data_IF_735660667262
#
_entry.id   IF_735660667262
#
_cell.length_a   1.000
_cell.length_b   1.000
_cell.length_c   1.000
_cell.angle_alpha   90.00
_cell.angle_beta   90.00
_cell.angle_gamma   90.00
#
_symmetry.space_group_name_H-M   'P 1'
#
loop_
_entity.id
_entity.type
_entity.pdbx_description
1 polymer ?
#
# COMPACT_ATOMS: atom_id res chain seq x y z
N UNK A 1 23.35 -11.30 -11.46
CA UNK A 1 23.22 -12.40 -11.47
C UNK A 1 22.29 -12.17 -12.86
N UNK A 2 21.65 -13.51 -13.48
CA UNK A 2 20.60 -13.62 -14.61
C UNK A 2 19.00 -13.71 -14.06
N UNK A 3 18.11 -13.01 -14.28
CA UNK A 3 16.89 -12.74 -13.95
C UNK A 3 16.16 -14.09 -14.81
N UNK A 4 15.09 -15.42 -13.93
CA UNK A 4 14.56 -16.51 -14.52
C UNK A 4 12.99 -16.42 -14.17
N UNK A 5 12.64 -16.48 -15.05
CA UNK A 5 11.11 -16.34 -15.05
C UNK A 5 10.17 -18.00 -14.03
N UNK A 6 10.88 -18.10 -13.01
CA UNK A 6 10.29 -19.19 -11.67
C UNK A 6 9.04 -19.32 -12.07
N UNK A 7 7.87 -18.29 -12.41
CA UNK A 7 6.53 -18.55 -12.53
C UNK A 7 5.98 -18.80 -14.04
N UNK A 8 6.85 -18.60 -14.56
CA UNK A 8 6.62 -19.47 -16.24
C UNK A 8 7.15 -20.73 -16.26
N UNK A 9 8.48 -21.20 -16.14
CA UNK A 9 8.79 -22.66 -15.54
C UNK A 9 7.83 -23.57 -14.44
N UNK A 10 7.23 -22.76 -13.55
CA UNK A 10 6.32 -23.27 -12.47
C UNK A 10 4.64 -23.86 -13.72
N UNK A 11 4.39 -22.60 -14.20
CA UNK A 11 3.09 -22.85 -15.15
C UNK A 11 3.90 -23.90 -16.38
N UNK A 12 4.74 -24.29 -16.94
CA UNK A 12 5.19 -25.30 -17.77
C UNK A 12 5.41 -26.65 -16.61
N UNK A 13 5.81 -26.87 -15.36
CA UNK A 13 5.35 -27.64 -14.72
C UNK A 13 4.26 -28.09 -14.67
N UNK A 14 3.62 -27.56 -14.06
CA UNK A 14 2.17 -27.67 -13.62
C UNK A 14 1.63 -28.40 -15.29
N UNK A 15 1.49 -27.69 -16.22
CA UNK A 15 1.20 -28.07 -17.80
C UNK A 15 1.33 -29.35 -17.62
N UNK A 16 3.04 -29.78 -17.70
CA UNK A 16 3.07 -31.00 -17.78
C UNK A 16 2.82 -32.46 -16.75
N UNK A 17 2.34 -31.63 -15.72
CA UNK A 17 1.81 -32.89 -14.54
C UNK A 17 0.66 -33.05 -14.60
N UNK A 18 -0.22 -32.08 -15.43
CA UNK A 18 -1.87 -32.23 -15.61
C UNK A 18 -1.99 -33.10 -16.68
N UNK A 19 -0.99 -33.58 -17.90
CA UNK A 19 -1.86 -34.07 -18.77
C UNK A 19 -1.97 -35.87 -18.51
N UNK A 20 -3.05 -35.77 -19.07
CA UNK A 20 -3.93 -37.28 -19.26
C UNK A 20 -4.26 -37.30 -17.26
N UNK A 21 -4.44 -36.19 -16.59
CA UNK A 21 -5.40 -36.37 -15.66
C UNK A 21 -6.55 -36.05 -15.80
N UNK A 22 -8.02 -36.58 -15.12
CA UNK A 22 -9.28 -36.59 -15.25
C UNK A 22 -9.94 -35.30 -14.66
N UNK A 23 -10.47 -34.84 -15.06
CA UNK A 23 -11.25 -33.48 -14.43
C UNK A 23 -11.60 -33.54 -13.08
N UNK A 24 -10.81 -32.64 -12.86
CA UNK A 24 -10.91 -32.74 -10.93
C UNK A 24 -12.04 -31.61 -10.77
N UNK A 25 -12.54 -31.31 -9.61
CA UNK A 25 -13.57 -30.24 -8.74
C UNK A 25 -12.10 -29.36 -8.17
N UNK A 26 -13.00 -28.43 -7.36
CA UNK A 26 -12.05 -26.85 -6.92
C UNK A 26 -11.16 -27.51 -5.78
N UNK A 27 -11.78 -28.32 -4.84
CA UNK A 27 -11.30 -29.04 -3.70
C UNK A 27 -9.83 -29.85 -3.89
N UNK A 28 -10.03 -30.78 -5.10
CA UNK A 28 -8.96 -31.52 -5.86
C UNK A 28 -7.80 -30.95 -6.47
N UNK A 29 -8.72 -29.65 -6.98
CA UNK A 29 -7.43 -29.24 -8.37
C UNK A 29 -6.51 -28.20 -6.93
N UNK A 30 -7.34 -27.37 -5.78
CA UNK A 30 -6.77 -26.87 -5.21
C UNK A 30 -5.50 -27.74 -3.95
N UNK A 31 -5.88 -28.60 -3.81
CA UNK A 31 -4.86 -30.05 -2.89
C UNK A 31 -3.66 -30.42 -4.16
N UNK A 32 -3.98 -30.29 -5.45
CA UNK A 32 -3.20 -30.79 -6.52
C UNK A 32 -1.87 -29.65 -6.47
N UNK A 33 -2.94 -28.43 -6.90
CA UNK A 33 -1.73 -27.16 -7.02
C UNK A 33 -0.77 -27.14 -6.21
N UNK A 34 -1.35 -27.16 -4.64
CA UNK A 34 -0.63 -26.79 -3.79
C UNK A 34 0.52 -28.05 -3.49
N UNK A 35 0.85 -29.30 -3.92
CA UNK A 35 1.13 -30.32 -3.67
C UNK A 35 2.25 -30.27 -4.79
N UNK A 36 1.94 -29.82 -6.26
CA UNK A 36 3.11 -29.53 -6.88
C UNK A 36 3.71 -28.32 -7.33
N UNK A 37 3.44 -27.68 -6.56
CA UNK A 37 4.48 -26.42 -5.91
C UNK A 37 5.33 -26.98 -5.10
N UNK A 38 4.84 -27.80 -3.85
CA UNK A 38 5.62 -28.13 -3.28
C UNK A 38 6.82 -29.18 -3.27
N UNK A 39 6.16 -29.94 -4.30
CA UNK A 39 7.33 -30.63 -5.38
C UNK A 39 8.32 -30.26 -6.26
N UNK A 40 7.79 -29.10 -6.90
CA UNK A 40 8.31 -28.22 -7.53
C UNK A 40 9.64 -27.38 -6.77
N UNK A 41 9.29 -26.98 -5.90
CA UNK A 41 10.49 -26.00 -5.28
C UNK A 41 11.30 -27.18 -4.71
N UNK A 42 11.43 -28.33 -4.58
CA UNK A 42 12.19 -29.20 -3.95
C UNK A 42 12.89 -30.16 -4.68
N UNK A 43 12.92 -30.36 -5.57
CA UNK A 43 12.94 -30.97 -7.31
C UNK A 43 14.24 -30.18 -7.72
N UNK A 44 15.30 -30.61 -8.17
CA UNK A 44 16.46 -30.36 -8.75
C UNK A 44 16.45 -30.17 -10.02
N UNK A 45 17.25 -28.86 -10.71
CA UNK A 45 16.91 -28.73 -12.16
C UNK A 45 18.29 -28.42 -12.73
N UNK A 46 17.93 -29.00 -13.74
CA UNK A 46 19.72 -28.84 -14.78
C UNK A 46 19.80 -27.49 -14.84
N UNK A 47 18.66 -26.55 -15.26
CA UNK A 47 18.91 -25.25 -16.12
C UNK A 47 18.83 -24.64 -14.64
N UNK A 48 19.18 -24.91 -12.97
CA UNK A 48 19.83 -24.08 -12.13
C UNK A 48 21.21 -24.84 -11.46
N UNK A 49 21.88 -25.88 -12.64
CA UNK A 49 23.01 -26.62 -12.09
C UNK A 49 22.58 -27.70 -11.11
N UNK A 50 21.50 -27.82 -11.24
CA UNK A 50 21.13 -28.98 -10.16
C UNK A 50 20.83 -28.61 -8.75
N UNK A 51 20.52 -27.78 -8.64
CA UNK A 51 19.80 -26.59 -7.83
C UNK A 51 18.48 -26.40 -7.87
N UNK A 52 17.46 -26.48 -6.32
CA UNK A 52 16.31 -26.43 -6.21
C UNK A 52 15.82 -25.32 -6.43
N UNK A 53 14.57 -24.58 -6.81
CA UNK A 53 13.97 -23.56 -7.12
C UNK A 53 14.29 -22.80 -5.99
N UNK A 54 14.26 -23.82 -4.45
CA UNK A 54 13.69 -23.23 -3.16
C UNK A 54 15.22 -22.57 -2.79
N UNK A 55 16.41 -23.13 -3.33
CA UNK A 55 17.71 -23.43 -2.72
C UNK A 55 18.49 -22.51 -3.50
N UNK A 56 17.88 -22.07 -4.99
CA UNK A 56 18.68 -21.27 -5.77
C UNK A 56 19.37 -20.24 -5.06
N UNK A 57 18.59 -19.20 -4.81
CA UNK A 57 19.06 -17.84 -4.02
C UNK A 57 20.28 -17.94 -3.29
N UNK A 58 20.53 -18.98 -2.13
CA UNK A 58 20.94 -19.48 -1.46
C UNK A 58 22.29 -19.10 -1.39
N UNK A 59 23.31 -19.26 -3.40
CA UNK A 59 24.90 -19.45 -3.39
C UNK A 59 25.03 -17.38 -3.54
N UNK A 60 24.20 -16.45 -3.25
CA UNK A 60 24.28 -15.56 -3.35
C UNK A 60 24.60 -14.75 -2.03
N UNK A 61 25.56 -14.32 -1.55
CA UNK A 61 25.99 -13.49 -0.58
C UNK A 61 25.41 -11.54 -0.85
N UNK A 62 25.86 -11.55 -1.70
CA UNK A 62 25.64 -9.89 -2.39
C UNK A 62 24.44 -9.39 -2.19
N UNK A 63 23.65 -8.69 -1.37
CA UNK A 63 22.80 -7.99 -1.55
C UNK A 63 22.23 -7.24 -2.64
N UNK A 64 23.52 -6.65 -2.97
CA UNK A 64 23.80 -5.87 -4.33
C UNK A 64 22.98 -6.47 -5.21
N UNK A 65 23.61 -7.74 -5.44
CA UNK A 65 23.09 -8.67 -6.62
C UNK A 65 21.44 -8.85 -7.08
N UNK A 66 21.43 -9.29 -5.49
CA UNK A 66 19.53 -9.40 -5.02
C UNK A 66 18.75 -8.21 -5.74
N UNK A 67 19.37 -7.39 -4.88
CA UNK A 67 18.54 -6.15 -5.60
C UNK A 67 18.29 -6.29 -6.74
N UNK A 68 19.51 -5.98 -7.69
CA UNK A 68 19.49 -6.31 -9.02
C UNK A 68 18.61 -6.86 -9.71
N UNK A 69 18.34 -8.39 -9.29
CA UNK A 69 18.17 -9.10 -9.36
C UNK A 69 15.99 -8.26 -9.64
N UNK A 70 15.79 -8.36 -8.31
CA UNK A 70 14.50 -7.89 -7.56
C UNK A 70 14.04 -6.92 -9.25
N UNK A 71 15.06 -5.46 -8.98
CA UNK A 71 14.60 -4.86 -10.20
C UNK A 71 14.53 -5.44 -11.32
N UNK A 72 15.55 -6.22 -11.87
CA UNK A 72 15.15 -6.80 -12.91
C UNK A 72 13.55 -7.73 -13.35
N UNK A 73 13.51 -8.39 -11.95
CA UNK A 73 11.57 -8.90 -12.13
C UNK A 73 10.58 -7.68 -12.40
N UNK A 74 10.73 -7.12 -11.91
CA UNK A 74 9.81 -5.92 -11.77
C UNK A 74 9.78 -5.32 -12.95
N UNK A 75 11.17 -5.07 -13.79
CA UNK A 75 11.17 -4.02 -15.22
C UNK A 75 10.48 -5.38 -16.05
N UNK A 76 10.33 -6.51 -15.67
CA UNK A 76 9.73 -7.56 -16.91
C UNK A 76 8.31 -8.13 -16.78
N UNK A 77 7.79 -7.35 -15.72
CA UNK A 77 7.01 -7.82 -15.02
C UNK A 77 6.64 -8.82 -14.89
N UNK A 78 7.58 -9.55 -13.48
CA UNK A 78 7.23 -11.16 -13.53
C UNK A 78 7.55 -10.96 -11.98
N UNK A 79 6.48 -12.15 -11.57
CA UNK A 79 6.51 -12.27 -10.01
C UNK A 79 7.57 -12.50 -9.46
N UNK A 80 8.22 -12.10 -8.54
CA UNK A 80 9.72 -11.45 -7.57
C UNK A 80 9.67 -13.07 -7.07
N UNK A 81 10.60 -14.27 -7.01
CA UNK A 81 10.39 -15.39 -6.48
C UNK A 81 10.89 -15.03 -4.88
N UNK A 82 9.79 -16.11 -4.02
CA UNK A 82 9.72 -15.78 -2.47
C UNK A 82 10.89 -16.22 -1.72
N UNK A 83 12.09 -17.32 -2.69
CA UNK A 83 13.02 -17.60 -2.12
C UNK A 83 14.44 -16.47 -2.05
N UNK A 84 13.94 -15.51 -3.24
CA UNK A 84 14.42 -14.52 -3.19
C UNK A 84 14.65 -13.54 -2.41
N UNK A 85 13.27 -13.16 -2.35
CA UNK A 85 12.93 -12.44 -1.29
C UNK A 85 13.57 -12.51 0.17
N UNK A 86 12.91 -14.16 0.49
CA UNK A 86 13.80 -14.84 1.90
C UNK A 86 15.39 -14.22 2.05
N UNK A 87 15.76 -14.56 1.13
CA UNK A 87 17.13 -14.17 0.98
C UNK A 87 17.82 -13.07 1.29
N UNK A 88 17.39 -12.14 0.36
CA UNK A 88 17.48 -10.77 0.75
C UNK A 88 16.86 -10.46 1.94
N UNK A 89 16.09 -10.85 2.58
CA UNK A 89 15.67 -10.88 4.28
C UNK A 89 16.73 -11.44 5.19
N UNK A 90 16.60 -12.31 5.15
CA UNK A 90 18.06 -12.88 5.61
C UNK A 90 19.83 -12.36 5.85
N UNK A 91 19.61 -11.85 4.61
CA UNK A 91 21.18 -10.38 4.59
C UNK A 91 20.60 -9.51 4.87
N UNK A 92 19.35 -9.20 4.84
CA UNK A 92 18.99 -7.17 5.45
C UNK A 92 19.02 -7.71 7.16
N UNK A 93 18.79 -8.92 7.72
CA UNK A 93 18.50 -8.80 8.84
C UNK A 93 20.20 -9.00 10.17
N UNK A 94 21.47 -9.36 8.93
CA UNK A 94 23.02 -8.98 9.21
C UNK A 94 23.00 -7.27 9.28
N UNK A 95 22.60 -6.87 8.64
CA UNK A 95 23.52 -5.36 7.86
C UNK A 95 21.97 -4.69 7.07
N UNK A 96 21.77 -3.80 7.53
CA UNK A 96 20.30 -3.09 6.69
C UNK A 96 21.09 -1.94 5.44
N UNK A 97 22.68 -1.68 5.82
CA UNK A 97 22.89 -0.46 5.24
C UNK A 97 23.01 -0.47 3.97
N UNK A 98 23.06 -1.61 3.06
CA UNK A 98 22.63 -1.80 1.69
C UNK A 98 21.22 -1.86 0.84
N UNK A 99 20.40 -2.32 1.65
CA UNK A 99 18.86 -1.78 1.32
C UNK A 99 18.74 -0.60 1.50
N UNK A 100 18.95 0.16 2.87
CA UNK A 100 18.67 1.80 3.12
C UNK A 100 19.43 2.86 2.01
N UNK A 101 20.64 2.28 1.77
CA UNK A 101 21.19 3.01 0.52
C UNK A 101 20.29 3.06 -0.64
N UNK A 102 19.86 1.77 -1.00
CA UNK A 102 18.91 1.30 -2.42
C UNK A 102 17.46 1.85 -2.15
N UNK A 103 16.81 1.78 -1.04
CA UNK A 103 15.39 2.77 -1.05
C UNK A 103 15.77 4.21 -0.53
N UNK A 104 16.79 4.69 -0.49
CA UNK A 104 17.53 6.62 -0.28
C UNK A 104 17.60 6.53 -1.81
N UNK A 105 18.03 5.79 -2.88
CA UNK A 105 18.59 5.89 -3.70
C UNK A 105 17.60 6.46 -4.81
N UNK A 106 17.42 7.77 -5.24
CA UNK A 106 16.19 8.34 -6.06
C UNK A 106 16.26 7.89 -7.58
N UNK A 107 17.77 7.21 -7.99
CA UNK A 107 17.54 6.62 -9.12
C UNK A 107 16.96 5.04 -9.50
N UNK A 108 16.78 4.50 -8.52
CA UNK A 108 16.33 3.19 -8.54
C UNK A 108 14.05 3.43 -8.61
N UNK A 109 13.46 2.62 -9.35
CA UNK A 109 12.22 2.94 -9.65
C UNK A 109 11.82 3.19 -8.19
N UNK A 110 10.44 3.99 -8.25
CA UNK A 110 9.46 3.69 -6.67
C UNK A 110 8.89 2.40 -6.33
N UNK A 111 8.57 1.41 -7.41
CA UNK A 111 8.11 0.12 -7.27
C UNK A 111 9.24 -0.57 -6.02
N UNK A 112 10.52 -0.55 -6.93
CA UNK A 112 11.88 -0.70 -6.71
C UNK A 112 11.77 -0.60 -5.01
N UNK A 113 11.63 0.79 -4.78
CA UNK A 113 12.03 1.38 -3.58
C UNK A 113 10.86 0.99 -2.26
N UNK A 114 9.83 0.60 -2.98
CA UNK A 114 8.37 0.55 -2.00
C UNK A 114 8.70 -0.64 -1.70
N UNK A 115 9.61 -1.90 -2.33
CA UNK A 115 9.57 -3.19 -2.15
C UNK A 115 10.06 -3.70 -1.27
N UNK A 116 11.73 -3.01 -1.19
CA UNK A 116 12.84 -2.71 -0.42
C UNK A 116 12.08 -2.13 1.09
N UNK A 117 11.37 -1.24 0.99
CA UNK A 117 10.86 -0.77 2.11
C UNK A 117 9.97 -1.24 3.08
N UNK A 118 9.13 -1.88 2.14
CA UNK A 118 8.34 -3.12 3.12
C UNK A 118 9.14 -4.57 3.40
N UNK A 119 10.51 -4.70 2.95
CA UNK A 119 11.40 -5.37 3.83
C UNK A 119 12.14 -5.09 5.03
N UNK A 120 12.31 -4.24 4.63
CA UNK A 120 12.97 -3.39 5.87
C UNK A 120 11.72 -3.06 7.14
N UNK A 121 10.97 -2.94 6.98
CA UNK A 121 9.70 -2.81 7.68
C UNK A 121 9.56 -3.65 8.68
N UNK A 122 9.33 -5.34 7.61
CA UNK A 122 9.03 -6.38 8.31
C UNK A 122 10.67 -6.75 9.16
N UNK A 123 11.56 -5.89 8.96
CA UNK A 123 12.90 -7.04 9.34
C UNK A 123 13.02 -5.67 10.16
N UNK A 124 12.27 -4.67 10.63
CA UNK A 124 12.30 -3.54 12.06
C UNK A 124 13.45 -3.23 12.16
N UNK A 125 13.97 -2.47 11.02
CA UNK A 125 14.84 -1.55 10.68
C UNK A 125 14.59 -0.13 11.10
N UNK A 126 15.65 0.09 12.26
CA UNK A 126 15.48 1.22 13.17
C UNK A 126 15.15 3.04 12.21
N UNK A 127 15.76 2.34 11.15
CA UNK A 127 15.51 3.82 10.15
C UNK A 127 14.26 3.92 9.22
N UNK A 128 13.29 3.00 9.25
CA UNK A 128 12.17 2.84 8.50
C UNK A 128 10.84 4.09 8.84
N UNK A 129 11.20 4.53 9.90
CA UNK A 129 10.09 5.68 10.44
C UNK A 129 10.61 7.15 9.85
N UNK A 130 12.30 7.22 9.61
CA UNK A 130 12.49 8.34 9.14
C UNK A 130 12.75 8.46 7.95
N UNK A 131 12.81 6.93 7.04
CA UNK A 131 12.69 6.81 5.21
C UNK A 131 11.07 7.31 5.18
N UNK A 132 10.06 6.67 5.68
CA UNK A 132 9.14 6.85 5.30
C UNK A 132 8.02 8.45 5.40
N UNK A 133 9.28 8.96 7.02
CA UNK A 133 9.18 10.53 6.57
C UNK A 133 9.38 11.64 5.87
N UNK A 134 10.51 10.85 5.22
CA UNK A 134 10.97 11.86 4.33
C UNK A 134 10.80 11.24 2.42
N UNK A 135 10.05 10.13 2.39
CA UNK A 135 9.19 9.88 1.23
C UNK A 135 8.34 10.67 1.19
N UNK A 136 7.13 10.98 2.45
CA UNK A 136 5.58 11.76 2.31
C UNK A 136 6.48 13.23 2.46
N UNK A 137 7.18 13.56 3.08
CA UNK A 137 7.22 14.94 2.90
C UNK A 137 8.27 15.39 1.76
N UNK A 138 8.20 14.67 1.07
CA UNK A 138 9.04 15.28 -0.91
C UNK A 138 7.97 14.42 -1.50
N UNK A 139 7.05 14.07 -1.22
CA UNK A 139 5.92 13.53 -2.37
C UNK A 139 5.33 14.85 -3.20
N UNK A 140 5.28 15.01 -4.07
CA UNK A 140 4.29 15.81 -5.21
C UNK A 140 3.40 14.89 -5.58
N UNK A 141 3.67 13.80 -6.47
CA UNK A 141 2.51 13.16 -6.84
C UNK A 141 2.25 12.10 -6.59
N UNK A 142 1.18 11.10 -6.94
CA UNK A 142 1.22 10.16 -6.70
C UNK A 142 2.69 8.73 -7.22
N UNK A 143 2.95 7.89 -5.90
CA UNK A 143 4.20 7.07 -6.58
C UNK A 143 3.90 5.78 -4.93
N UNK A 144 4.02 4.57 -5.38
CA UNK A 144 4.14 3.33 -4.91
C UNK A 144 5.67 3.50 -3.73
N UNK A 145 6.07 4.14 -3.58
CA UNK A 145 7.12 4.53 -2.75
C UNK A 145 5.95 5.38 -1.16
N UNK A 146 6.17 6.01 -1.59
CA UNK A 146 5.18 7.12 -0.97
C UNK A 146 3.78 6.30 -0.08
N UNK A 147 2.98 5.82 -0.80
CA UNK A 147 1.96 4.33 -0.60
C UNK A 147 2.14 3.57 0.47
N UNK A 148 3.58 3.01 0.42
CA UNK A 148 4.14 2.07 1.32
C UNK A 148 4.28 2.63 2.44
N UNK A 149 4.92 4.42 2.27
CA UNK A 149 5.35 4.51 3.40
C UNK A 149 4.06 4.89 4.30
N UNK A 150 3.22 5.62 3.65
CA UNK A 150 1.85 5.66 3.99
C UNK A 150 1.17 4.50 4.90
N UNK A 151 1.05 3.61 4.11
CA UNK A 151 1.09 2.42 4.92
C UNK A 151 1.68 1.85 5.99
N UNK A 152 3.31 1.77 6.01
CA UNK A 152 3.74 1.54 7.14
C UNK A 152 3.44 2.31 8.39
N UNK A 153 3.41 3.78 8.28
CA UNK A 153 3.31 4.54 9.16
C UNK A 153 2.07 4.51 10.02
N UNK A 154 0.47 4.19 8.88
CA UNK A 154 -0.27 3.93 9.19
C UNK A 154 -0.37 2.80 10.53
N UNK A 155 0.20 2.20 10.37
CA UNK A 155 0.18 0.78 11.48
C UNK A 155 1.36 0.24 12.25
N UNK A 156 1.79 1.50 12.98
CA UNK A 156 3.10 1.12 13.99
C UNK A 156 4.17 2.26 14.38
N UNK A 157 3.18 3.03 13.76
CA UNK A 157 4.05 5.23 14.04
C UNK A 157 4.53 5.03 15.41
N UNK A 158 6.17 5.30 15.81
CA UNK A 158 6.14 5.73 17.11
C UNK A 158 5.60 7.33 17.38
N UNK A 159 5.10 7.40 18.84
CA UNK A 159 4.40 8.65 18.95
C UNK A 159 5.57 9.51 18.59
N UNK A 160 6.65 9.70 18.70
CA UNK A 160 7.85 10.57 18.16
C UNK A 160 7.36 10.93 16.62
N UNK A 161 7.42 9.76 15.94
CA UNK A 161 7.32 10.38 14.66
C UNK A 161 5.93 10.90 14.49
N UNK A 162 4.55 10.35 15.11
CA UNK A 162 3.65 11.55 15.11
C UNK A 162 3.85 13.00 15.06
N UNK A 163 4.13 13.06 16.30
CA UNK A 163 4.70 14.33 16.71
C UNK A 163 5.61 15.26 15.67
N UNK A 164 6.34 14.66 15.14
CA UNK A 164 7.21 15.33 14.05
C UNK A 164 6.32 15.54 12.81
N UNK A 165 5.63 14.73 12.15
CA UNK A 165 4.80 14.56 11.19
C UNK A 165 3.59 15.66 11.56
N UNK A 166 2.62 15.77 12.69
CA UNK A 166 1.93 16.45 13.23
C UNK A 166 2.81 18.34 12.70
N UNK A 167 3.65 18.61 13.52
CA UNK A 167 4.49 19.58 13.30
C UNK A 167 4.91 20.27 11.78
N UNK A 168 5.06 19.30 10.77
CA UNK A 168 5.87 19.31 9.61
C UNK A 168 4.71 19.65 8.65
N UNK A 169 3.58 19.16 8.80
CA UNK A 169 2.34 19.56 7.94
C UNK A 169 2.01 21.18 7.52
N UNK A 170 1.93 21.77 8.05
CA UNK A 170 1.85 23.07 7.84
C UNK A 170 2.64 23.49 7.07
N UNK A 171 4.17 23.53 6.81
CA UNK A 171 4.79 23.55 5.87
C UNK A 171 5.19 22.54 4.98
N UNK A 172 4.19 21.87 4.40
CA UNK A 172 4.06 20.37 3.58
C UNK A 172 3.68 21.37 2.37
N UNK A 173 3.72 20.17 1.31
CA UNK A 173 3.33 20.76 -0.32
C UNK A 173 1.74 20.13 -0.01
N UNK A 174 0.83 20.74 -0.98
CA UNK A 174 -0.18 19.83 -1.10
C UNK A 174 -0.29 18.56 -0.97
N UNK A 175 0.27 18.00 -2.13
CA UNK A 175 -0.17 16.02 -2.31
C UNK A 175 0.93 15.93 -0.64
N UNK A 176 1.66 16.20 -0.23
CA UNK A 176 2.54 15.41 1.18
C UNK A 176 1.42 16.03 1.91
N UNK A 177 1.13 17.36 2.10
CA UNK A 177 -0.02 17.14 3.23
C UNK A 177 -1.27 16.45 2.74
N UNK A 178 -1.66 16.00 2.08
CA UNK A 178 -2.73 14.77 1.36
C UNK A 178 -2.46 13.75 2.36
N UNK A 179 -1.39 13.08 2.07
CA UNK A 179 -0.74 11.59 2.37
C UNK A 179 -0.21 11.91 4.20
N UNK A 180 0.32 12.99 4.64
CA UNK A 180 0.24 13.43 6.26
C UNK A 180 -0.96 12.81 6.34
N UNK A 181 -2.25 13.74 6.31
CA UNK A 181 -3.36 13.45 6.99
C UNK A 181 -4.10 11.84 7.00
N UNK A 182 -3.99 11.11 5.65
CA UNK A 182 -4.05 10.04 5.53
C UNK A 182 -3.35 9.09 7.03
N UNK A 183 -2.47 9.13 7.00
CA UNK A 183 -1.30 8.50 8.39
C UNK A 183 -1.95 9.25 9.34
N UNK A 184 -2.15 10.29 9.51
CA UNK A 184 -2.29 10.70 11.21
C UNK A 184 -3.23 10.81 11.35
N UNK A 185 -4.86 10.66 10.92
CA UNK A 185 -5.80 10.25 10.81
C UNK A 185 -6.29 8.87 11.27
N UNK A 186 -5.37 7.92 11.13
CA UNK A 186 -5.09 6.80 12.05
C UNK A 186 -5.08 6.64 13.33
N UNK A 187 -4.65 7.97 14.24
CA UNK A 187 -3.83 8.46 15.51
C UNK A 187 -4.92 9.56 15.99
N UNK A 188 -6.23 9.04 16.64
CA UNK A 188 -7.17 10.31 16.89
C UNK A 188 -6.66 11.12 18.38
N UNK A 189 -6.76 12.02 18.78
CA UNK A 189 -6.38 12.51 19.85
C UNK A 189 -6.02 13.73 19.99
N UNK A 190 -5.13 14.48 18.99
CA UNK A 190 -4.48 15.57 18.74
C UNK A 190 -5.35 16.40 18.13
N UNK A 191 -5.55 17.58 18.75
CA UNK A 191 -6.83 18.79 18.06
C UNK A 191 -6.34 19.27 16.92
N UNK A 192 -5.02 19.80 16.71
CA UNK A 192 -4.38 19.90 15.49
C UNK A 192 -4.41 19.67 14.51
N UNK A 193 -4.57 18.25 14.74
CA UNK A 193 -4.87 17.06 13.60
C UNK A 193 -6.53 16.76 12.72
N UNK A 194 -7.35 17.09 13.52
CA UNK A 194 -8.67 18.19 13.51
C UNK A 194 -8.58 19.21 12.75
N UNK A 195 -7.97 20.43 13.21
CA UNK A 195 -8.47 21.52 12.93
C UNK A 195 -7.58 21.32 11.27
N UNK A 196 -6.71 20.67 11.03
CA UNK A 196 -5.64 20.28 9.81
C UNK A 196 -6.82 20.00 8.76
N UNK A 197 -7.54 18.84 9.18
CA UNK A 197 -8.99 18.02 8.48
C UNK A 197 -10.05 19.24 8.12
N UNK A 198 -10.20 20.23 9.21
CA UNK A 198 -11.60 20.91 8.97
C UNK A 198 -10.94 22.08 7.98
N UNK A 199 -9.87 22.71 7.87
CA UNK A 199 -9.20 23.92 7.05
C UNK A 199 -9.18 22.54 5.58
N UNK A 200 -8.96 21.86 5.28
CA UNK A 200 -8.85 21.01 4.47
C UNK A 200 -10.16 20.74 3.89
N UNK A 201 -11.22 20.25 4.70
CA UNK A 201 -12.54 20.18 4.06
C UNK A 201 -12.94 21.52 3.61
N UNK A 202 -13.01 22.44 4.24
CA UNK A 202 -13.29 23.90 3.50
C UNK A 202 -12.27 23.91 2.18
N UNK A 203 -11.16 23.86 2.47
CA UNK A 203 -10.04 24.48 1.19
C UNK A 203 -9.93 23.89 0.04
N UNK A 204 -10.07 22.78 -0.26
CA UNK A 204 -9.73 21.94 -1.02
C UNK A 204 -11.50 21.18 -1.25
N UNK A 205 -12.60 21.74 -2.21
CA UNK A 205 -13.99 20.86 -2.28
C UNK A 205 -13.71 19.97 -3.30
N UNK A 206 -12.64 19.76 -4.28
CA UNK A 206 -12.29 18.53 -4.90
C UNK A 206 -12.10 17.43 -4.10
N UNK A 207 -11.47 17.31 -3.18
CA UNK A 207 -11.62 16.00 -2.26
C UNK A 207 -12.54 16.28 -0.79
N UNK A 208 -13.01 16.79 -0.98
CA UNK A 208 -14.31 16.66 0.31
C UNK A 208 -14.55 15.71 0.97
N UNK A 209 -15.09 14.52 -0.25
CA UNK A 209 -15.36 13.38 0.31
C UNK A 209 -14.17 12.64 1.60
N UNK A 210 -12.90 12.80 0.57
CA UNK A 210 -12.31 12.07 1.86
C UNK A 210 -12.12 13.10 2.56
N UNK A 211 -11.99 14.39 2.92
CA UNK A 211 -11.90 14.72 4.34
C UNK A 211 -13.00 14.75 5.45
N UNK A 212 -14.24 14.35 4.71
CA UNK A 212 -15.41 14.29 5.59
C UNK A 212 -14.91 12.56 6.31
N UNK A 213 -14.39 11.90 5.32
CA UNK A 213 -13.92 10.36 5.67
C UNK A 213 -12.77 10.65 7.18
N UNK A 214 -11.95 11.42 6.99
CA UNK A 214 -10.76 11.33 7.93
C UNK A 214 -11.48 12.34 9.21
N UNK A 215 -12.50 13.01 8.92
CA UNK A 215 -13.20 13.69 9.92
C UNK A 215 -13.86 12.14 11.27
N UNK A 216 -14.31 11.71 9.98
CA UNK A 216 -15.41 10.48 10.76
C UNK A 216 -14.20 9.51 10.71
N UNK A 217 -13.43 9.14 10.73
CA UNK A 217 -12.06 8.16 11.16
C UNK A 217 -11.51 9.08 12.15
N UNK A 218 -11.41 10.16 12.69
CA UNK A 218 -11.16 11.13 14.11
C UNK A 218 -12.35 10.80 15.27
N UNK A 219 -13.24 10.42 14.72
CA UNK A 219 -14.38 10.17 15.75
C UNK A 219 -14.69 11.22 16.66
N UNK A 220 -14.53 13.00 16.17
CA UNK A 220 -14.41 13.58 16.74
C UNK A 220 -16.09 14.64 16.14
N UNK A 221 -16.72 14.54 17.48
CA UNK A 221 -18.36 15.58 17.04
C UNK A 221 -18.29 16.96 16.89
N UNK A 222 -17.35 17.38 17.18
CA UNK A 222 -17.19 18.75 16.61
C UNK A 222 -17.31 19.17 15.25
N UNK A 223 -16.92 17.94 14.18
CA UNK A 223 -17.11 17.63 12.91
C UNK A 223 -18.51 18.01 12.23
N UNK A 224 -19.94 17.32 13.31
CA UNK A 224 -20.77 17.04 12.72
C UNK A 224 -21.63 18.50 12.24
N UNK A 225 -21.53 19.59 13.13
CA UNK A 225 -22.32 20.63 12.50
C UNK A 225 -21.43 21.07 11.58
N UNK A 226 -20.22 21.56 11.42
CA UNK A 226 -19.98 21.77 9.61
C UNK A 226 -19.93 20.72 8.82
N UNK A 227 -20.04 19.33 8.85
CA UNK A 227 -20.10 18.23 7.49
C UNK A 227 -21.83 18.88 7.44
N UNK A 228 -23.02 19.00 8.35
CA UNK A 228 -23.99 19.42 7.99
C UNK A 228 -24.00 20.43 7.35
N UNK A 229 -23.72 21.11 7.14
CA UNK A 229 -23.66 22.86 6.66
C UNK A 229 -23.11 22.95 5.04
N UNK A 230 -22.11 21.42 5.10
CA UNK A 230 -22.27 21.44 3.97
C UNK A 230 -22.97 20.60 3.18
N UNK A 231 -24.31 19.64 3.72
CA UNK A 231 -25.07 19.19 3.01
C UNK A 231 -25.91 19.50 2.41
N UNK A 232 -25.78 21.06 2.66
CA UNK A 232 -26.72 22.53 2.13
C UNK A 232 -26.44 22.72 1.07
N UNK A 233 -24.96 22.33 0.59
CA UNK A 233 -24.38 23.08 -0.69
C UNK A 233 -25.21 22.43 -2.01
N UNK A 234 -25.76 23.51 -2.91
CA UNK A 234 -26.29 22.81 -3.96
C UNK A 234 -25.30 22.36 -5.24
N UNK A 235 -24.23 22.41 -5.73
CA UNK A 235 -22.97 21.95 -6.35
C UNK A 235 -22.51 20.62 -5.54
N UNK A 236 -22.36 19.86 -4.38
CA UNK A 236 -22.23 18.64 -4.31
C UNK A 236 -22.60 17.84 -5.01
N UNK A 237 -21.83 16.76 -5.85
CA UNK A 237 -21.49 15.56 -6.49
C UNK A 237 -22.59 14.31 -5.43
N UNK A 238 -22.92 13.84 -6.31
CA UNK A 238 -23.71 12.32 -5.13
C UNK A 238 -22.85 11.71 -4.63
N UNK A 239 -21.75 11.43 -4.94
CA UNK A 239 -20.63 10.81 -3.81
C UNK A 239 -20.41 11.58 -3.16
N UNK A 240 -19.93 13.14 -2.67
CA UNK A 240 -19.51 13.87 -1.97
C UNK A 240 -20.91 13.94 -0.71
N UNK A 241 -22.17 14.36 -1.19
CA UNK A 241 -23.31 13.86 -1.06
C UNK A 241 -23.50 12.90 0.25
N UNK A 242 -23.14 11.51 -0.05
CA UNK A 242 -23.08 10.46 0.46
C UNK A 242 -22.32 10.50 1.37
N UNK A 243 -20.76 10.59 1.19
CA UNK A 243 -19.76 10.60 2.32
C UNK A 243 -20.16 11.90 3.59
N UNK A 244 -20.65 12.76 3.02
CA UNK A 244 -20.79 13.96 4.10
C UNK A 244 -22.16 13.37 4.70
N UNK A 245 -23.11 12.54 4.30
CA UNK A 245 -24.01 11.99 5.49
C UNK A 245 -23.38 10.77 5.94
N UNK A 246 -22.63 9.77 5.65
CA UNK A 246 -22.30 9.09 6.19
C UNK A 246 -21.01 9.30 7.57
N UNK A 247 -20.48 9.97 7.56
CA UNK A 247 -19.64 11.05 8.04
C UNK A 247 -20.98 11.55 9.53
N UNK A 248 -21.63 12.36 8.94
CA UNK A 248 -22.70 12.93 10.32
C UNK A 248 -23.75 12.11 10.85
N UNK A 249 -24.11 10.88 10.22
CA UNK A 249 -24.87 9.25 10.86
C UNK A 249 -23.76 8.88 11.63
N UNK A 250 -22.84 8.81 11.41
CA UNK A 250 -21.92 7.77 12.03
C UNK A 250 -20.67 8.45 13.30
N UNK A 251 -21.16 9.82 12.93
CA UNK A 251 -21.34 10.76 14.32
C UNK A 251 -21.85 11.22 15.16
N UNK A 252 -23.05 10.42 15.17
CA UNK A 252 -24.15 10.84 15.90
C UNK A 252 -25.22 11.84 15.58
N UNK A 253 -24.99 12.86 14.23
CA UNK A 253 -26.17 13.90 13.88
C UNK A 253 -26.76 12.99 12.98
N UNK A 254 -27.57 14.22 12.31
CA UNK A 254 -29.06 13.97 12.08
C UNK A 254 -28.42 14.54 10.68
N UNK A 255 -28.20 13.92 9.75
CA UNK A 255 -27.79 14.25 8.26
C UNK A 255 -29.60 14.72 7.47
N UNK A 256 -30.75 14.84 7.44
CA UNK A 256 -31.88 15.49 7.67
C UNK A 256 -32.01 14.96 6.40
N UNK A 257 -32.85 15.19 5.69
CA UNK A 257 -33.87 14.15 4.59
C UNK A 257 -33.28 13.97 3.22
N UNK A 258 -33.09 13.37 2.80
CA UNK A 258 -32.48 12.79 1.35
C UNK A 258 -32.86 13.64 0.35
N UNK A 259 -31.59 14.04 -0.22
CA UNK A 259 -31.75 14.64 -1.48
C UNK A 259 -31.99 14.12 -2.68
N UNK A 260 -32.63 14.26 -3.83
CA UNK A 260 -32.52 13.66 -5.19
C UNK A 260 -30.98 14.40 -5.92
N UNK A 261 -30.34 13.60 -6.86
CA UNK A 261 -29.13 14.02 -7.68
C UNK A 261 -29.47 13.36 -8.88
N UNK A 262 -30.94 13.76 -9.58
CA UNK A 262 -30.84 13.45 -10.94
C UNK A 262 -30.15 14.11 -11.88
N UNK A 263 -29.45 13.39 -12.79
CA UNK A 263 -28.81 13.60 -14.29
C UNK A 263 -27.15 13.54 -12.96
N UNK A 264 -26.68 13.39 -12.19
CA UNK A 264 -25.48 12.53 -12.00
C UNK A 264 -25.37 10.72 -12.07
N UNK A 265 -23.67 11.51 -12.22
CA UNK A 265 -23.81 9.76 -13.29
C UNK A 265 -24.00 8.70 -12.23
N UNK A 266 -23.20 8.98 -10.88
CA UNK A 266 -23.32 7.70 -10.01
C UNK A 266 -24.54 7.76 -9.27
N UNK A 267 -25.66 8.57 -9.00
CA UNK A 267 -26.69 8.22 -9.04
C UNK A 267 -27.94 7.99 -9.62
N UNK A 268 -27.72 7.87 -11.17
CA UNK A 268 -28.44 7.26 -12.02
C UNK A 268 -27.91 5.77 -12.15
N UNK A 269 -26.43 5.43 -11.99
CA UNK A 269 -25.65 4.63 -12.12
C UNK A 269 -26.53 3.34 -11.16
N UNK A 270 -27.17 3.39 -9.85
CA UNK A 270 -27.26 2.80 -8.15
C UNK A 270 -28.64 2.89 -8.87
N UNK A 271 -29.45 4.00 -9.25
CA UNK A 271 -30.84 3.90 -9.11
C UNK A 271 -31.59 2.62 -10.85
N UNK A 272 -30.36 2.47 -11.57
CA UNK A 272 -30.26 1.24 -12.36
C UNK A 272 -30.07 -0.37 -12.11
N UNK A 273 -29.84 -0.18 -11.20
CA UNK A 273 -29.32 -1.49 -10.37
C UNK A 273 -30.92 -2.30 -9.58
#
# INVERSE_FOLDING_TARGET
MKAIDFSGEFRRYVLENLQGKPEMDEEEADEFAHRLYHQWMETPMDWLDGKTPQAYFEQFDDPRELIAAVGEYLKKDWDIPESLMDRLSALAKKDFSTLVEAVRNPKNSDTLRAVLLGLLSEAECPEVDAICEEAILRAGQESEFSEMAVEILSYGCAEETLEKLIRRYPAANDYAKLLLLDVLCNYPGDDRVYSYCMERLFADPENRALYANYLLKLGDDRAVEPLQRLLGLTDLTYLDYLELRNAVEALGGDPGEERAFYGDPDYEAMRNL
#
